data_IF_295572503227
#
_entry.id   IF_295572503227
#
_cell.length_a   1.000
_cell.length_b   1.000
_cell.length_c   1.000
_cell.angle_alpha   90.00
_cell.angle_beta   90.00
_cell.angle_gamma   90.00
#
_symmetry.space_group_name_H-M   'P 1'
#
loop_
_entity.id
_entity.type
_entity.pdbx_description
1 polymer ?
#
# COMPACT_ATOMS: atom_id res chain seq x y z
N UNK A 1 7.62 -0.09 -14.37
CA UNK A 1 7.00 0.33 -13.49
C UNK A 1 6.51 1.99 -14.22
N UNK A 2 6.06 2.64 -14.35
CA UNK A 2 5.50 4.32 -15.01
C UNK A 2 4.93 4.68 -13.74
N UNK A 3 5.54 5.28 -13.75
CA UNK A 3 5.61 6.75 -12.59
C UNK A 3 5.33 8.16 -13.21
N UNK A 4 3.86 8.27 -13.32
CA UNK A 4 4.08 10.10 -13.40
C UNK A 4 4.54 10.67 -12.34
N UNK A 5 6.11 10.38 -12.34
CA UNK A 5 7.15 11.54 -11.46
C UNK A 5 7.50 12.15 -12.77
N UNK A 6 6.94 13.96 -12.89
CA UNK A 6 8.05 14.18 -14.03
C UNK A 6 9.45 15.17 -13.46
N UNK A 7 10.27 14.62 -14.48
CA UNK A 7 11.35 15.52 -14.61
C UNK A 7 11.31 16.70 -15.53
N UNK A 8 11.45 17.94 -15.74
CA UNK A 8 11.18 18.72 -16.44
C UNK A 8 12.80 18.19 -17.63
N UNK A 9 12.79 18.56 -18.88
CA UNK A 9 11.78 18.58 -19.67
C UNK A 9 11.14 17.50 -20.86
N UNK A 10 10.59 16.80 -19.92
CA UNK A 10 10.32 15.04 -20.86
C UNK A 10 8.86 16.03 -20.95
N UNK A 11 8.69 15.56 -22.89
CA UNK A 11 7.61 15.86 -23.59
C UNK A 11 6.58 14.70 -22.73
N UNK A 12 5.11 14.87 -23.24
CA UNK A 12 4.06 14.65 -22.01
C UNK A 12 3.62 13.03 -22.68
N UNK A 13 4.45 12.06 -22.92
CA UNK A 13 4.26 10.78 -23.13
C UNK A 13 5.65 10.02 -22.79
N UNK A 14 6.51 10.58 -22.31
CA UNK A 14 7.93 9.99 -22.04
C UNK A 14 8.40 9.14 -20.39
N UNK A 15 8.57 8.16 -20.25
CA UNK A 15 8.23 7.63 -18.80
C UNK A 15 10.19 7.22 -19.12
N UNK A 16 10.31 7.11 -18.07
CA UNK A 16 11.77 6.55 -17.89
C UNK A 16 11.88 4.95 -16.97
N UNK A 17 12.75 3.85 -17.96
CA UNK A 17 12.92 2.93 -17.49
C UNK A 17 14.08 2.57 -16.72
N UNK A 18 14.32 2.57 -15.71
CA UNK A 18 15.43 2.49 -14.08
C UNK A 18 16.35 1.33 -14.26
N UNK A 19 15.77 0.27 -15.03
CA UNK A 19 16.59 -0.99 -15.26
C UNK A 19 17.39 -0.73 -16.11
N UNK A 20 17.38 0.10 -17.41
CA UNK A 20 18.35 0.40 -18.37
C UNK A 20 18.78 1.46 -18.15
N UNK A 21 18.57 2.76 -17.73
CA UNK A 21 18.93 4.11 -17.53
C UNK A 21 18.58 4.73 -18.47
N UNK A 22 16.99 4.35 -19.45
CA UNK A 22 16.74 4.89 -21.06
C UNK A 22 15.25 5.36 -20.75
N UNK A 23 15.17 6.56 -21.87
CA UNK A 23 13.45 7.10 -21.65
C UNK A 23 12.49 6.15 -22.73
N UNK A 24 11.63 5.38 -22.36
CA UNK A 24 10.56 5.08 -23.40
C UNK A 24 9.66 5.86 -23.32
N UNK A 25 8.81 5.88 -24.21
CA UNK A 25 7.83 6.65 -24.80
C UNK A 25 6.70 5.77 -24.75
N UNK A 26 5.50 5.95 -23.94
CA UNK A 26 4.73 5.07 -23.90
C UNK A 26 3.40 6.15 -24.25
N UNK A 27 2.61 4.69 -24.95
CA UNK A 27 1.29 4.99 -25.57
C UNK A 27 0.16 4.53 -24.49
N UNK A 28 -0.78 4.55 -24.18
CA UNK A 28 -1.69 4.35 -23.17
C UNK A 28 -2.59 2.48 -23.62
N UNK A 29 -2.49 3.07 -24.82
CA UNK A 29 -2.93 1.50 -25.81
C UNK A 29 -1.97 0.57 -25.93
N UNK A 30 -0.73 0.66 -25.60
CA UNK A 30 0.12 -0.32 -25.56
C UNK A 30 1.20 -0.89 -24.78
N UNK A 31 0.97 -1.69 -24.21
CA UNK A 31 1.37 -2.73 -23.05
C UNK A 31 3.73 -2.38 -22.88
N UNK A 32 3.60 -2.06 -23.77
CA UNK A 32 5.18 -2.02 -24.36
C UNK A 32 5.20 -0.76 -24.54
N UNK A 33 6.60 -0.16 -24.60
CA UNK A 33 6.64 0.85 -25.00
C UNK A 33 8.70 0.80 -25.48
N UNK A 34 9.08 1.38 -26.78
CA UNK A 34 10.15 1.59 -27.26
C UNK A 34 10.89 2.12 -26.37
N UNK A 35 12.20 2.17 -25.97
CA UNK A 35 12.99 2.52 -25.58
C UNK A 35 13.99 3.56 -26.34
N UNK A 36 14.30 5.22 -26.53
CA UNK A 36 14.33 5.63 -27.35
C UNK A 36 15.56 6.49 -27.10
N UNK A 37 16.36 6.32 -26.53
CA UNK A 37 17.91 7.41 -25.40
C UNK A 37 17.97 6.95 -24.40
N UNK A 38 19.25 6.77 -24.21
CA UNK A 38 19.84 6.58 -23.14
C UNK A 38 20.13 8.10 -22.15
N UNK A 39 19.33 8.33 -20.68
CA UNK A 39 19.63 9.26 -20.24
C UNK A 39 21.01 9.36 -19.26
N UNK A 40 21.29 10.89 -19.22
CA UNK A 40 22.20 11.22 -18.52
C UNK A 40 22.42 10.35 -17.30
N UNK A 41 23.34 9.70 -17.10
CA UNK A 41 24.37 9.17 -15.85
C UNK A 41 23.72 9.98 -14.49
N UNK A 42 23.47 8.66 -13.78
CA UNK A 42 22.42 9.28 -12.73
C UNK A 42 24.41 10.27 -11.71
N UNK A 43 24.68 11.04 -11.58
CA UNK A 43 25.24 11.66 -11.43
C UNK A 43 25.62 12.07 -10.26
N UNK A 44 24.38 12.36 -9.46
CA UNK A 44 24.22 12.73 -7.64
C UNK A 44 24.52 11.39 -6.87
N UNK A 45 25.67 11.46 -6.34
CA UNK A 45 25.63 10.64 -5.07
C UNK A 45 24.37 10.55 -4.03
N UNK A 46 23.91 11.40 -3.73
CA UNK A 46 22.75 10.74 -3.14
C UNK A 46 21.89 10.19 -3.53
N UNK A 47 21.36 10.71 -5.03
CA UNK A 47 20.41 9.35 -5.36
C UNK A 47 21.12 8.19 -5.33
N UNK A 48 22.19 7.82 -5.78
CA UNK A 48 22.64 6.60 -5.39
C UNK A 48 22.71 5.38 -4.30
N UNK A 49 22.96 6.25 -3.47
CA UNK A 49 23.24 5.85 -2.16
C UNK A 49 21.58 5.32 -1.96
N UNK A 50 20.28 6.18 -2.14
CA UNK A 50 19.27 6.04 -2.10
C UNK A 50 18.74 4.55 -2.76
N UNK A 51 19.15 4.48 -4.26
CA UNK A 51 18.89 3.59 -4.97
C UNK A 51 19.53 2.10 -4.44
N UNK A 52 20.89 2.75 -3.84
CA UNK A 52 21.54 1.40 -3.38
C UNK A 52 20.43 0.85 -2.40
N UNK A 53 20.41 1.35 -1.35
CA UNK A 53 19.68 1.05 -0.50
C UNK A 53 17.83 0.09 -0.29
N UNK A 54 17.26 0.81 -1.57
CA UNK A 54 16.19 0.38 -1.99
C UNK A 54 15.89 -0.80 -2.62
N UNK A 55 17.17 -0.79 -3.32
CA UNK A 55 17.07 -1.99 -4.04
C UNK A 55 17.53 -3.40 -2.84
N UNK A 56 18.21 -3.24 -2.02
CA UNK A 56 18.63 -4.39 -1.02
C UNK A 56 17.55 -4.47 -0.07
N UNK A 57 16.29 -3.56 0.05
CA UNK A 57 15.35 -3.80 0.79
C UNK A 57 14.35 -4.31 -0.24
N UNK A 58 14.22 -3.78 -1.77
CA UNK A 58 13.14 -4.74 -2.45
C UNK A 58 13.51 -6.16 -2.78
N UNK A 59 14.36 -6.29 -2.69
CA UNK A 59 14.68 -7.79 -3.06
C UNK A 59 15.04 -8.50 -1.86
N UNK A 60 14.88 -8.24 -0.88
CA UNK A 60 14.30 -8.60 0.10
C UNK A 60 13.11 -8.70 0.78
N UNK A 61 11.92 -8.16 0.48
CA UNK A 61 11.31 -8.10 1.48
C UNK A 61 9.72 -8.20 0.21
N UNK A 62 10.14 -7.41 -0.99
CA UNK A 62 9.15 -7.86 -2.39
C UNK A 62 9.80 -8.47 -3.28
N UNK A 63 9.12 -9.99 -3.52
CA UNK A 63 9.99 -10.83 -4.66
C UNK A 63 9.56 -10.25 -5.96
N UNK A 64 8.45 -9.59 -6.32
CA UNK A 64 8.23 -8.80 -8.02
C UNK A 64 7.97 -7.40 -8.02
N UNK A 65 9.30 -6.72 -7.67
CA UNK A 65 8.83 -5.53 -7.34
C UNK A 65 9.73 -4.74 -8.51
N UNK A 66 9.33 -3.36 -8.43
CA UNK A 66 9.90 -2.52 -9.35
C UNK A 66 9.72 -0.89 -8.62
N UNK A 67 11.28 -0.26 -8.51
CA UNK A 67 11.65 0.85 -7.68
C UNK A 67 12.38 1.62 -8.28
N UNK A 68 12.31 3.02 -7.95
CA UNK A 68 13.21 4.33 -8.60
C UNK A 68 13.06 4.99 -7.77
N UNK A 69 14.34 6.04 -7.99
CA UNK A 69 14.72 7.03 -7.13
C UNK A 69 14.88 8.47 -8.37
N UNK A 70 13.93 9.10 -8.07
CA UNK A 70 13.70 10.91 -8.76
C UNK A 70 13.83 11.95 -8.49
N UNK A 71 14.41 13.26 -9.03
CA UNK A 71 14.63 14.15 -8.59
C UNK A 71 13.49 14.98 -8.85
N UNK A 72 12.61 16.02 -8.00
CA UNK A 72 11.76 16.54 -8.15
C UNK A 72 12.13 17.71 -8.88
N UNK A 73 11.05 18.55 -9.29
CA UNK A 73 11.66 19.55 -10.40
C UNK A 73 12.28 20.93 -9.93
N UNK A 74 11.92 20.95 -8.91
CA UNK A 74 13.17 21.84 -8.46
C UNK A 74 14.50 21.58 -7.86
N UNK A 75 14.86 20.40 -7.98
CA UNK A 75 15.96 19.50 -7.09
C UNK A 75 15.90 19.74 -5.99
N UNK A 76 15.41 20.54 -5.12
CA UNK A 76 14.62 20.60 -3.51
C UNK A 76 14.65 19.37 -3.13
N UNK A 77 13.97 18.08 -3.72
CA UNK A 77 13.39 16.94 -3.20
C UNK A 77 13.41 15.43 -4.07
N UNK A 78 13.38 14.44 -3.60
CA UNK A 78 14.11 13.30 -4.02
C UNK A 78 12.44 12.43 -3.99
N UNK A 79 12.19 11.92 -5.10
CA UNK A 79 10.95 11.17 -4.78
C UNK A 79 11.60 9.52 -4.68
N UNK A 80 11.07 8.73 -3.84
CA UNK A 80 11.30 7.58 -4.06
C UNK A 80 10.20 6.62 -4.38
N UNK A 81 9.72 5.96 -4.97
CA UNK A 81 8.88 5.02 -5.43
C UNK A 81 9.56 3.43 -5.75
N UNK A 82 8.31 2.80 -5.04
CA UNK A 82 8.34 1.14 -4.90
C UNK A 82 7.22 0.56 -5.11
N UNK A 83 7.07 -0.33 -5.93
CA UNK A 83 5.85 -0.90 -6.20
C UNK A 83 5.96 -2.31 -6.46
N UNK A 84 4.93 -3.15 -6.11
CA UNK A 84 4.85 -4.92 -5.73
C UNK A 84 4.35 -5.00 -6.72
N UNK A 85 3.90 -6.08 -7.58
CA UNK A 85 2.88 -6.75 -7.45
C UNK A 85 2.76 -7.97 -7.61
N UNK A 86 1.15 -8.62 -7.30
CA UNK A 86 1.64 -10.22 -7.31
C UNK A 86 0.14 -10.44 -7.87
N UNK A 87 0.36 -10.87 -9.22
CA UNK A 87 -1.10 -11.75 -9.72
C UNK A 87 -1.10 -12.88 -9.78
N UNK A 88 -2.13 -13.69 -9.44
CA UNK A 88 -2.76 -15.27 -9.29
C UNK A 88 -3.87 -15.43 -9.93
N UNK A 89 -4.11 -15.24 -11.01
CA UNK A 89 -5.53 -15.49 -11.80
C UNK A 89 -6.23 -16.79 -11.73
N UNK A 90 -5.38 -18.06 -11.58
CA UNK A 90 -5.62 -19.27 -11.76
C UNK A 90 -6.40 -19.09 -10.07
N UNK A 91 -5.84 -18.37 -9.25
CA UNK A 91 -6.28 -18.92 -7.51
C UNK A 91 -7.21 -17.42 -7.50
N UNK A 92 -7.62 -17.04 -8.42
CA UNK A 92 -8.96 -15.80 -8.05
C UNK A 92 -8.43 -14.78 -7.17
N UNK A 93 -7.44 -14.00 -6.93
CA UNK A 93 -6.42 -13.14 -6.52
C UNK A 93 -5.56 -12.48 -7.24
N UNK A 94 -5.39 -10.64 -6.97
CA UNK A 94 -4.56 -10.21 -7.25
C UNK A 94 -4.36 -8.86 -6.42
N UNK A 95 -2.56 -8.66 -5.70
CA UNK A 95 -1.95 -7.69 -5.03
C UNK A 95 -1.44 -6.80 -5.74
N UNK A 96 -1.35 -5.86 -4.81
CA UNK A 96 -0.29 -4.26 -5.78
C UNK A 96 -0.17 -3.39 -4.46
N UNK A 97 1.01 -3.43 -4.14
CA UNK A 97 1.63 -2.19 -2.95
C UNK A 97 2.18 -1.25 -3.86
N UNK A 98 1.93 -0.11 -3.39
CA UNK A 98 2.91 1.15 -3.74
C UNK A 98 3.20 1.85 -2.67
N UNK A 99 4.44 2.00 -2.25
CA UNK A 99 5.48 2.86 -1.72
C UNK A 99 5.86 4.30 -2.43
N UNK A 100 4.89 5.25 -1.98
CA UNK A 100 5.70 6.76 -2.83
C UNK A 100 6.11 7.84 -2.09
N UNK A 101 7.50 7.92 -1.48
CA UNK A 101 8.01 8.99 -0.57
C UNK A 101 8.54 10.20 -1.62
N UNK A 102 8.73 11.33 -0.17
CA UNK A 102 9.11 12.53 -1.20
C UNK A 102 10.00 13.25 0.00
N UNK A 103 11.28 12.85 0.01
CA UNK A 103 12.53 12.99 0.41
C UNK A 103 13.08 14.37 0.26
N UNK A 104 13.41 15.09 1.32
CA UNK A 104 13.94 16.64 0.78
C UNK A 104 15.43 16.45 1.42
N UNK A 105 16.12 17.31 0.16
CA UNK A 105 17.81 17.14 0.06
C UNK A 105 18.28 17.94 0.95
N UNK A 106 17.33 19.22 1.11
CA UNK A 106 17.82 19.55 2.45
C UNK A 106 18.26 18.96 3.10
N UNK A 107 19.73 19.66 4.33
CA UNK A 107 20.32 19.14 5.61
C UNK A 107 18.77 19.29 6.90
N UNK A 108 17.86 18.25 6.71
CA UNK A 108 16.34 18.48 7.56
C UNK A 108 15.33 18.33 7.34
N UNK A 109 14.53 18.09 7.47
CA UNK A 109 13.14 18.38 7.20
C UNK A 109 12.15 17.19 7.28
N UNK A 110 11.12 16.97 6.64
CA UNK A 110 9.70 15.59 7.34
C UNK A 110 9.64 14.95 5.56
N UNK A 111 9.91 13.86 5.57
CA UNK A 111 9.97 12.82 4.65
C UNK A 111 8.06 12.43 4.08
N UNK A 112 7.45 12.87 3.55
CA UNK A 112 6.20 13.11 3.49
C UNK A 112 5.74 11.85 1.94
N UNK A 113 4.78 11.22 2.66
CA UNK A 113 4.88 9.70 1.61
C UNK A 113 3.30 9.30 1.91
N UNK A 114 3.18 7.84 0.81
CA UNK A 114 1.67 7.36 0.98
C UNK A 114 2.43 5.80 0.68
N UNK A 115 1.53 5.57 1.28
CA UNK A 115 1.52 3.88 1.59
C UNK A 115 -0.03 3.57 1.10
N UNK A 116 -0.05 2.35 -0.18
CA UNK A 116 -1.09 2.21 -0.79
C UNK A 116 -1.41 0.63 -0.89
N UNK A 117 -1.70 -0.02 -0.52
CA UNK A 117 -2.12 -1.05 -0.43
C UNK A 117 -3.17 -1.70 -1.25
N UNK A 118 -3.73 -2.16 -2.31
CA UNK A 118 -4.91 -3.08 -3.04
C UNK A 118 -4.64 -4.41 -3.09
N UNK A 119 -5.72 -5.49 -2.83
CA UNK A 119 -6.56 -6.45 -2.70
C UNK A 119 -7.66 -6.56 -3.30
N UNK A 120 -7.56 -7.73 -4.45
CA UNK A 120 -9.01 -8.26 -4.89
C UNK A 120 -8.97 -9.04 -4.96
N UNK A 121 -9.95 -10.48 -4.54
CA UNK A 121 -9.80 -11.49 -4.32
C UNK A 121 -11.71 -11.72 -5.10
N UNK A 122 -11.48 -12.93 -5.76
CA UNK A 122 -12.82 -12.81 -6.64
C UNK A 122 -13.20 -14.78 -6.62
N UNK A 123 -13.03 -15.61 -6.22
CA UNK A 123 -13.92 -16.52 -6.13
C UNK A 123 -14.81 -16.36 -5.21
N UNK A 124 -16.12 -17.12 -6.03
CA UNK A 124 -17.37 -17.64 -5.64
C UNK A 124 -17.71 -16.19 -4.62
N UNK A 125 -17.87 -14.82 -5.13
CA UNK A 125 -17.74 -13.34 -4.10
C UNK A 125 -17.13 -12.56 -5.54
N UNK A 126 -16.79 -10.92 -4.77
CA UNK A 126 -16.18 -10.29 -4.61
C UNK A 126 -15.52 -9.14 -3.76
N UNK A 127 -14.67 -9.14 -2.84
CA UNK A 127 -14.04 -8.68 -2.08
C UNK A 127 -12.47 -8.04 -2.29
N UNK A 128 -12.62 -6.68 -2.24
CA UNK A 128 -11.47 -5.51 -2.11
C UNK A 128 -11.25 -4.86 -0.67
N UNK A 129 -9.98 -4.86 -0.67
CA UNK A 129 -9.05 -3.82 0.13
C UNK A 129 -8.46 -3.22 -0.34
N UNK A 130 -8.75 -1.78 0.01
CA UNK A 130 -8.55 -0.65 -0.84
C UNK A 130 -7.81 0.24 0.77
N UNK A 131 -6.48 0.02 0.82
CA UNK A 131 -5.60 0.92 2.22
C UNK A 131 -4.73 1.90 1.13
N UNK A 132 -4.99 3.01 1.96
CA UNK A 132 -4.53 4.54 1.59
C UNK A 132 -3.99 4.79 3.35
N UNK A 133 -2.33 4.92 3.26
CA UNK A 133 -1.88 5.55 5.02
C UNK A 133 -0.67 6.67 3.85
N UNK A 134 -0.98 8.37 4.39
CA UNK A 134 -0.28 9.04 4.66
C UNK A 134 0.91 8.92 5.66
N UNK A 135 2.10 9.22 5.08
CA UNK A 135 3.25 8.86 6.29
C UNK A 135 4.00 10.35 6.17
N UNK A 136 4.22 10.69 7.35
CA UNK A 136 5.32 11.59 7.77
C UNK A 136 6.01 11.11 8.98
N UNK A 137 7.54 11.67 8.40
CA UNK A 137 8.41 11.20 9.39
C UNK A 137 9.33 12.29 9.24
N UNK A 138 9.64 12.71 10.50
CA UNK A 138 10.80 14.07 10.91
C UNK A 138 11.76 13.48 10.81
N UNK A 139 12.51 13.69 9.71
CA UNK A 139 14.54 13.65 10.01
C UNK A 139 15.18 14.60 10.33
N UNK A 140 16.73 14.34 11.10
CA UNK A 140 17.32 15.85 12.03
C UNK A 140 18.45 16.08 11.05
N UNK A 141 18.70 17.34 11.10
CA UNK A 141 19.47 18.07 9.63
C UNK A 141 21.00 17.39 9.05
N UNK A 142 21.30 16.41 10.42
CA UNK A 142 22.77 15.63 9.83
C UNK A 142 22.22 14.19 9.96
N UNK A 143 21.01 13.83 9.67
CA UNK A 143 20.78 12.26 9.48
C UNK A 143 21.44 11.50 8.02
N UNK A 144 21.91 10.45 8.48
CA UNK A 144 22.85 10.04 6.64
C UNK A 144 21.57 9.35 5.97
N UNK A 145 22.01 9.39 4.75
CA UNK A 145 20.91 8.64 3.96
C UNK A 145 20.03 6.74 4.75
N UNK A 146 21.08 6.44 5.38
CA UNK A 146 21.04 5.03 5.93
C UNK A 146 19.89 4.91 7.00
N UNK A 147 20.10 6.22 7.78
CA UNK A 147 19.35 6.51 8.76
C UNK A 147 17.69 7.09 8.38
N UNK A 148 17.19 7.89 7.89
CA UNK A 148 16.54 8.29 6.75
C UNK A 148 15.48 7.11 6.22
N UNK A 149 16.58 6.35 5.86
CA UNK A 149 16.11 4.98 4.93
C UNK A 149 15.22 4.12 6.02
N UNK A 150 16.21 3.77 7.14
CA UNK A 150 15.96 2.83 8.10
C UNK A 150 14.90 3.12 8.59
N UNK A 151 13.97 4.93 8.82
CA UNK A 151 13.08 5.32 9.31
C UNK A 151 11.62 4.74 8.76
N UNK A 152 12.16 4.72 6.78
CA UNK A 152 10.78 4.46 6.50
C UNK A 152 10.52 2.80 6.48
N UNK A 153 11.82 1.91 6.91
CA UNK A 153 11.69 0.35 6.72
C UNK A 153 10.72 0.36 8.19
N UNK A 154 10.71 1.14 9.23
CA UNK A 154 9.95 0.92 9.84
C UNK A 154 8.69 1.16 9.94
N UNK A 155 8.11 2.52 9.02
CA UNK A 155 7.09 2.82 9.09
C UNK A 155 6.32 2.02 7.97
N UNK A 156 6.94 1.50 6.95
CA UNK A 156 6.66 0.29 6.52
C UNK A 156 6.04 -0.79 7.14
N UNK A 157 7.03 -1.11 7.62
CA UNK A 157 6.67 -2.43 9.05
C UNK A 157 5.68 -2.41 10.49
N UNK A 158 6.04 -1.16 10.75
CA UNK A 158 4.54 -0.40 11.54
C UNK A 158 3.03 -0.62 10.43
N UNK A 159 3.49 0.33 9.60
CA UNK A 159 1.56 -0.46 8.49
C UNK A 159 1.49 -1.68 8.48
N UNK A 160 2.12 -2.65 7.73
CA UNK A 160 1.87 -3.97 8.08
C UNK A 160 1.40 -4.36 9.35
N UNK A 161 2.12 -4.55 10.59
CA UNK A 161 1.73 -4.90 11.48
C UNK A 161 0.27 -4.06 11.75
N UNK A 162 -0.13 -2.89 11.69
CA UNK A 162 -1.04 -1.86 12.19
C UNK A 162 -2.60 -2.95 11.07
N UNK A 163 -2.38 -3.23 9.80
CA UNK A 163 -3.17 -3.32 8.82
C UNK A 163 -3.27 -4.57 9.83
N UNK A 164 -2.51 -6.23 10.01
CA UNK A 164 -2.76 -7.28 10.72
C UNK A 164 -3.68 -6.90 11.78
N UNK A 165 -3.41 -5.98 12.87
CA UNK A 165 -4.31 -5.80 13.59
C UNK A 165 -5.57 -4.95 13.45
N UNK A 166 -5.57 -4.29 12.47
CA UNK A 166 -7.14 -3.84 12.14
C UNK A 166 -7.98 -5.26 11.46
N UNK A 167 -7.13 -5.80 11.09
CA UNK A 167 -8.32 -7.40 9.98
C UNK A 167 -8.94 -8.17 11.59
N UNK A 168 -8.19 -8.43 12.18
CA UNK A 168 -7.99 -9.10 13.82
C UNK A 168 -8.71 -8.39 14.64
N UNK A 169 -9.35 -7.12 14.75
CA UNK A 169 -10.24 -6.49 14.87
C UNK A 169 -11.36 -6.07 14.79
N UNK A 170 -11.52 -6.03 13.22
CA UNK A 170 -12.58 -5.99 12.54
C UNK A 170 -12.98 -7.36 12.43
N UNK A 171 -12.40 -8.81 12.10
CA UNK A 171 -13.04 -10.06 12.72
C UNK A 171 -13.48 -10.73 13.93
N UNK A 172 -13.18 -9.80 15.29
CA UNK A 172 -13.37 -10.00 16.42
C UNK A 172 -14.72 -9.04 16.73
N UNK A 173 -14.19 -7.76 16.43
CA UNK A 173 -14.87 -6.90 16.87
C UNK A 173 -16.58 -6.47 16.07
N UNK A 174 -16.11 -5.54 14.90
CA UNK A 174 -17.02 -5.30 14.08
C UNK A 174 -17.75 -6.09 13.17
N UNK A 175 -17.80 -7.30 13.01
CA UNK A 175 -18.34 -8.55 12.48
C UNK A 175 -19.32 -8.95 13.27
N UNK A 176 -18.95 -9.47 14.17
CA UNK A 176 -19.36 -10.48 14.84
C UNK A 176 -20.43 -9.00 15.63
N UNK A 177 -20.86 -8.16 15.44
CA UNK A 177 -21.42 -7.19 15.73
C UNK A 177 -22.41 -7.05 14.52
N UNK A 178 -22.02 -7.11 13.60
CA UNK A 178 -23.51 -6.46 11.94
C UNK A 178 -24.18 -8.39 12.59
N UNK A 179 -23.27 -9.38 12.38
CA UNK A 179 -24.46 -10.47 12.27
C UNK A 179 -23.66 -11.36 13.62
N UNK A 180 -24.49 -12.45 14.55
CA UNK A 180 -23.37 -13.49 15.12
C UNK A 180 -23.45 -14.12 14.93
N UNK A 181 -22.76 -15.03 15.01
CA UNK A 181 -22.86 -16.37 14.55
C UNK A 181 -24.00 -17.59 15.38
N UNK A 182 -24.11 -17.42 16.34
CA UNK A 182 -25.18 -17.82 16.81
C UNK A 182 -25.90 -16.89 17.52
N UNK A 183 -27.61 -17.48 17.55
CA UNK A 183 -28.36 -16.69 18.55
C UNK A 183 -27.77 -16.21 20.04
N UNK A 184 -27.95 -15.48 21.01
CA UNK A 184 -27.88 -15.27 22.05
C UNK A 184 -28.13 -16.61 23.19
N UNK A 185 -28.56 -17.68 22.91
CA UNK A 185 -29.23 -18.97 23.52
C UNK A 185 -27.78 -19.84 23.32
N UNK A 186 -26.93 -19.32 22.35
CA UNK A 186 -25.52 -19.94 21.95
C UNK A 186 -26.05 -21.44 21.23
N UNK A 187 -27.68 -21.53 20.70
CA UNK A 187 -28.11 -22.85 20.34
C UNK A 187 -28.76 -22.15 18.43
N UNK A 188 -28.77 -23.42 17.80
CA UNK A 188 -29.35 -22.72 16.90
C UNK A 188 -31.08 -22.72 16.72
N UNK A 189 -31.39 -21.87 15.98
CA UNK A 189 -32.78 -21.23 15.53
C UNK A 189 -33.77 -22.57 15.38
N UNK A 190 -34.65 -22.72 16.24
CA UNK A 190 -35.75 -23.88 16.68
C UNK A 190 -36.73 -23.41 15.81
N UNK A 191 -36.92 -23.95 14.06
CA UNK A 191 -37.87 -22.94 13.69
C UNK A 191 -39.31 -23.50 14.22
N UNK A 192 -39.56 -24.96 14.54
CA UNK A 192 -40.80 -25.42 14.97
C UNK A 192 -41.27 -24.58 15.89
N UNK A 193 -40.17 -24.03 17.40
CA UNK A 193 -41.03 -23.68 17.98
C UNK A 193 -41.36 -22.31 18.19
N UNK A 194 -40.93 -21.67 17.00
CA UNK A 194 -40.90 -19.83 16.73
C UNK A 194 -42.33 -19.28 16.02
N UNK A 195 -43.44 -20.63 15.82
CA UNK A 195 -44.39 -20.61 15.44
C UNK A 195 -45.14 -20.69 16.42
N UNK A 196 -45.47 -21.42 17.20
CA UNK A 196 -45.84 -21.40 18.82
C UNK A 196 -45.65 -20.24 19.90
N UNK A 197 -44.06 -20.00 19.70
CA UNK A 197 -43.84 -18.93 20.77
C UNK A 197 -44.90 -16.99 20.82
N UNK A 198 -45.86 -17.26 21.74
CA UNK A 198 -46.50 -16.25 21.86
C UNK A 198 -46.25 -14.97 22.50
N UNK A 199 -45.51 -14.41 21.56
CA UNK A 199 -44.47 -13.36 22.17
C UNK A 199 -44.96 -12.06 22.98
N UNK A 200 -46.49 -11.93 22.91
CA UNK A 200 -47.09 -10.72 24.01
C UNK A 200 -47.74 -11.86 25.19
N UNK A 201 -47.47 -12.95 25.57
CA UNK A 201 -47.92 -13.69 27.17
C UNK A 201 -46.51 -13.96 27.72
N UNK A 202 -45.68 -13.49 27.27
CA UNK A 202 -43.92 -14.04 28.31
C UNK A 202 -43.55 -12.78 28.57
N UNK A 203 -44.00 -11.38 27.95
CA UNK A 203 -43.40 -10.35 28.02
C UNK A 203 -44.34 -9.04 29.16
N UNK A 204 -45.75 -9.58 29.29
CA UNK A 204 -46.29 -9.08 30.12
C UNK A 204 -46.12 -9.74 31.89
N UNK A 205 -45.05 -10.52 32.32
CA UNK A 205 -45.23 -10.57 33.39
C UNK A 205 -43.71 -10.38 34.34
N UNK A 206 -43.46 -9.13 33.72
CA UNK A 206 -42.62 -8.29 34.80
C UNK A 206 -42.71 -8.31 35.56
N UNK A 207 -42.13 -8.94 36.68
CA UNK A 207 -42.13 -8.95 38.38
C UNK A 207 -42.32 -7.04 38.80
N UNK A 208 -43.11 -7.01 39.99
CA UNK A 208 -43.36 -6.01 40.78
C UNK A 208 -42.95 -6.87 41.81
N UNK A 209 -41.68 -6.86 42.48
CA UNK A 209 -41.16 -6.67 43.76
C UNK A 209 -40.18 -6.21 44.21
#
# INVERSE_FOLDING_TARGET
>A
MIGRYRQPPTPDHMCLNLRTQTSCQFTASASSAPCKQPMPILTDPFRKSYLKLLSSHASEHYPNSSYGVYPSQDDSSIAILLVANKYSPNNFWNGRYRAIYNVPVSSGGTITGTIHVDVHYYEDGNVSLNNKKPVSISITSASPADAAFKRIVTTEREHQEELNDAFNRLSEGAFKGLRRQLPITRQKVEWEKIGAYRLGKDISGGTGY
#
